data_IF_230663509017
#
_entry.id   IF_230663509017
#
_cell.length_a   1.000
_cell.length_b   1.000
_cell.length_c   1.000
_cell.angle_alpha   90.00
_cell.angle_beta   90.00
_cell.angle_gamma   90.00
#
_symmetry.space_group_name_H-M   'P 1'
#
loop_
_entity.id
_entity.type
_entity.pdbx_description
1 polymer ?
#
# COMPACT_ATOMS: atom_id res chain seq x y z
N UNK A 1 -10.08 -0.14 -4.80
CA UNK A 1 -10.87 -1.22 -4.72
C UNK A 1 -11.98 -0.89 -3.41
N UNK A 2 -11.92 -2.31 -2.48
CA UNK A 2 -12.83 -2.44 -1.95
C UNK A 2 -13.20 -1.39 -0.51
N UNK A 3 -12.34 -0.51 -0.64
CA UNK A 3 -12.67 1.03 0.48
C UNK A 3 -13.33 1.30 -0.02
N UNK A 4 -12.98 1.69 -1.44
CA UNK A 4 -14.42 2.78 -2.36
C UNK A 4 -15.60 2.41 -2.09
N UNK A 5 -15.96 0.89 -2.73
CA UNK A 5 -17.23 0.49 -2.80
C UNK A 5 -17.78 0.14 -1.44
N UNK A 6 -17.20 0.13 -0.37
CA UNK A 6 -17.18 0.00 0.59
C UNK A 6 -17.78 1.35 1.56
N UNK A 7 -17.05 2.67 1.40
CA UNK A 7 -17.04 3.88 1.93
C UNK A 7 -18.36 4.43 1.17
N UNK A 8 -18.71 4.35 -0.41
CA UNK A 8 -19.83 4.42 -1.12
C UNK A 8 -21.40 3.99 -0.69
N UNK A 9 -21.39 2.35 -0.51
CA UNK A 9 -22.23 1.79 -0.34
C UNK A 9 -22.79 2.47 1.24
N UNK A 10 -21.76 2.53 2.17
CA UNK A 10 -22.35 3.40 3.62
C UNK A 10 -22.98 4.29 3.56
N UNK A 11 -22.57 5.40 3.15
CA UNK A 11 -22.82 6.90 3.27
C UNK A 11 -24.55 6.64 2.14
N UNK A 12 -24.80 6.04 1.00
CA UNK A 12 -25.67 6.11 0.14
C UNK A 12 -26.97 4.93 1.15
N UNK A 13 -26.65 4.02 1.95
CA UNK A 13 -27.13 2.95 2.54
C UNK A 13 -27.83 3.71 3.98
N UNK A 14 -26.77 4.69 4.49
CA UNK A 14 -26.96 4.56 6.36
C UNK A 14 -26.32 5.77 6.47
N UNK A 15 -25.76 7.24 5.49
CA UNK A 15 -25.78 8.45 5.73
C UNK A 15 -24.31 8.53 6.78
N UNK A 16 -23.29 7.93 6.56
CA UNK A 16 -22.17 7.67 7.35
C UNK A 16 -21.06 7.22 6.94
N UNK A 17 -19.71 6.53 7.44
CA UNK A 17 -18.71 6.07 6.91
C UNK A 17 -17.92 5.63 8.34
N UNK A 18 -18.00 3.98 7.90
CA UNK A 18 -17.17 3.44 8.83
C UNK A 18 -15.84 2.81 8.34
N UNK A 19 -14.60 2.95 9.33
CA UNK A 19 -13.29 2.22 8.90
C UNK A 19 -13.29 0.85 8.25
N UNK A 20 -13.36 0.11 7.12
CA UNK A 20 -13.72 -0.86 6.76
C UNK A 20 -12.07 -1.46 6.20
N UNK A 21 -11.40 -0.69 5.71
CA UNK A 21 -10.20 -1.33 5.25
C UNK A 21 -9.18 -0.61 5.90
N UNK A 22 -7.94 -1.18 6.54
CA UNK A 22 -7.07 -0.72 7.10
C UNK A 22 -5.90 0.03 6.31
N UNK A 23 -5.51 1.22 6.95
CA UNK A 23 -4.77 1.89 6.10
C UNK A 23 -3.55 1.07 5.38
N UNK A 24 -2.83 1.24 4.54
CA UNK A 24 -1.90 0.85 3.58
C UNK A 24 -0.61 1.48 4.25
N UNK A 25 0.40 0.85 4.32
CA UNK A 25 1.87 1.32 4.69
C UNK A 25 2.37 1.88 3.72
N UNK A 26 3.22 3.18 3.82
CA UNK A 26 4.02 3.77 2.36
C UNK A 26 5.01 3.29 2.44
N UNK A 27 5.77 3.26 1.33
CA UNK A 27 7.07 2.29 1.13
C UNK A 27 8.12 2.86 1.74
N UNK A 28 8.13 4.43 2.09
CA UNK A 28 8.78 5.48 2.94
C UNK A 28 8.94 4.93 4.59
N UNK A 29 7.49 4.88 4.94
CA UNK A 29 7.01 4.59 6.27
C UNK A 29 7.80 2.85 6.77
N UNK A 30 7.67 2.22 5.43
CA UNK A 30 8.27 1.21 6.52
C UNK A 30 10.01 0.99 6.08
N UNK A 31 10.73 1.83 5.44
CA UNK A 31 12.13 2.25 5.07
C UNK A 31 12.68 2.74 6.51
N UNK A 32 11.68 4.08 6.94
CA UNK A 32 12.05 4.64 8.53
C UNK A 32 11.64 3.63 9.29
N UNK A 33 10.49 2.40 9.55
CA UNK A 33 10.42 1.81 10.61
C UNK A 33 11.40 0.72 10.65
N UNK A 34 12.28 0.08 9.47
CA UNK A 34 13.07 -0.72 9.11
C UNK A 34 14.24 0.09 9.94
N UNK A 35 14.51 1.20 9.55
CA UNK A 35 16.12 2.09 10.62
C UNK A 35 15.51 2.49 11.88
N UNK A 36 14.08 2.30 12.32
CA UNK A 36 13.98 2.95 13.44
C UNK A 36 14.52 0.98 14.38
N UNK A 37 13.61 0.10 14.08
CA UNK A 37 13.87 -1.22 14.67
C UNK A 37 15.47 -1.84 14.24
N UNK A 38 16.49 -0.88 14.23
CA UNK A 38 17.62 -1.01 13.74
C UNK A 38 18.36 -1.70 12.92
N UNK A 39 17.66 -1.72 12.06
CA UNK A 39 18.34 -2.40 10.13
C UNK A 39 19.25 -1.12 9.98
N UNK A 40 20.24 -2.04 9.26
CA UNK A 40 21.33 -0.97 8.59
C UNK A 40 20.86 -1.26 7.16
N UNK A 41 20.96 -0.60 6.15
CA UNK A 41 20.28 -0.34 4.24
C UNK A 41 18.97 -1.24 4.31
N UNK A 42 18.25 -0.94 5.06
CA UNK A 42 16.81 -0.68 4.05
C UNK A 42 17.01 -1.17 2.94
N UNK A 43 16.17 -1.98 1.95
CA UNK A 43 15.69 -1.87 1.00
C UNK A 43 14.38 -2.58 1.17
N UNK A 44 13.22 -1.70 0.14
CA UNK A 44 12.01 -1.80 0.68
C UNK A 44 11.72 -1.43 -0.91
N UNK A 45 10.92 -2.58 -1.51
CA UNK A 45 9.91 -2.56 -2.85
C UNK A 45 8.92 -3.02 -2.81
N UNK A 46 8.26 -3.18 -3.84
CA UNK A 46 6.15 -3.09 -4.38
C UNK A 46 6.43 -4.20 -5.49
N UNK A 47 5.53 -4.63 -5.02
CA UNK A 47 5.01 -5.14 -6.42
C UNK A 47 3.79 -5.01 -6.26
N UNK A 48 3.02 -4.99 -7.60
CA UNK A 48 1.66 -4.93 -7.96
C UNK A 48 1.12 -6.02 -8.16
N UNK A 49 0.16 -6.88 -7.83
CA UNK A 49 -0.92 -8.33 -8.37
C UNK A 49 -2.35 -7.75 -8.81
N UNK A 50 -2.29 -7.79 -9.58
CA UNK A 50 -3.81 -7.60 -10.28
C UNK A 50 -4.71 -9.35 -10.28
N UNK A 51 -5.37 -9.78 -9.50
CA UNK A 51 -5.84 -11.28 -9.76
C UNK A 51 -7.60 -10.64 -9.75
N UNK A 52 -8.16 -11.70 -10.64
CA UNK A 52 -9.49 -11.81 -11.69
C UNK A 52 -10.15 -12.83 -10.50
N UNK A 53 -10.86 -12.38 -9.82
CA UNK A 53 -12.63 -13.14 -9.26
C UNK A 53 -13.36 -13.57 -9.97
N UNK A 54 -14.18 -14.33 -10.04
CA UNK A 54 -15.64 -14.85 -10.24
C UNK A 54 -16.53 -13.45 -9.79
N UNK A 55 -16.17 -12.99 -8.75
CA UNK A 55 -17.27 -12.74 -7.96
C UNK A 55 -16.78 -12.21 -6.59
N UNK A 56 -17.32 -11.26 -6.23
CA UNK A 56 -17.14 -10.44 -4.99
C UNK A 56 -16.84 -10.92 -3.95
N UNK A 57 -18.08 -12.10 -3.59
CA UNK A 57 -18.02 -13.02 -2.46
C UNK A 57 -16.77 -14.11 -2.34
N UNK A 58 -15.80 -14.32 -3.54
CA UNK A 58 -15.00 -15.39 -3.53
C UNK A 58 -13.73 -14.49 -2.82
N UNK A 59 -13.90 -13.16 -3.46
CA UNK A 59 -12.79 -12.02 -3.18
C UNK A 59 -12.49 -11.94 -1.59
N UNK A 60 -13.85 -12.00 -0.99
CA UNK A 60 -14.57 -11.71 0.75
C UNK A 60 -13.94 -13.28 1.24
N UNK A 61 -14.21 -14.40 0.44
CA UNK A 61 -14.01 -16.25 1.38
C UNK A 61 -12.38 -15.86 1.33
N UNK A 62 -11.75 -15.46 0.19
CA UNK A 62 -9.72 -15.07 0.46
C UNK A 62 -9.47 -14.34 1.55
N UNK A 63 -10.15 -13.40 1.59
CA UNK A 63 -9.85 -12.41 2.20
C UNK A 63 -9.71 -12.29 3.76
N UNK A 64 -10.78 -13.85 4.16
CA UNK A 64 -11.11 -14.26 5.27
C UNK A 64 -9.93 -15.00 5.52
N UNK A 65 -9.72 -15.78 5.20
CA UNK A 65 -8.25 -16.67 5.15
C UNK A 65 -7.47 -16.48 5.30
N UNK A 66 -7.31 -15.03 4.69
CA UNK A 66 -5.86 -14.32 4.61
C UNK A 66 -5.73 -13.88 6.10
N UNK A 67 -6.39 -13.43 6.75
CA UNK A 67 -6.75 -12.90 8.10
C UNK A 67 -7.46 -11.64 7.92
N UNK A 68 -7.40 -11.20 6.90
CA UNK A 68 -7.95 -9.51 6.17
C UNK A 68 -9.34 -9.20 6.73
N UNK A 69 -9.46 -9.86 8.13
CA UNK A 69 -10.80 -8.89 8.62
C UNK A 69 -10.39 -7.59 9.32
N UNK A 70 -11.05 -7.01 9.31
CA UNK A 70 -11.43 -5.34 10.21
C UNK A 70 -11.42 -6.00 11.57
N UNK A 71 -9.36 -5.47 11.56
CA UNK A 71 -9.46 -4.99 13.15
C UNK A 71 -9.29 -3.47 13.94
N UNK A 72 -9.76 -3.39 12.94
CA UNK A 72 -9.60 -1.40 13.68
C UNK A 72 -10.38 -1.00 14.61
N UNK A 73 -10.10 -0.32 15.93
CA UNK A 73 -10.65 0.12 16.90
C UNK A 73 -11.85 1.19 16.86
N UNK A 74 -11.57 1.99 15.87
CA UNK A 74 -12.96 2.63 15.56
C UNK A 74 -14.14 2.26 14.45
N UNK A 75 -13.46 1.09 13.99
CA UNK A 75 -14.41 0.26 13.68
C UNK A 75 -16.08 0.31 14.24
N UNK A 76 -17.30 0.07 13.29
CA UNK A 76 -18.57 -0.24 14.13
C UNK A 76 -18.74 -1.44 14.37
N UNK A 77 -18.97 -1.34 15.89
CA UNK A 77 -19.13 -2.86 16.90
C UNK A 77 -20.55 -3.22 16.18
N UNK A 78 -21.73 -3.01 15.60
CA UNK A 78 -22.30 -3.65 15.19
C UNK A 78 -21.92 -4.24 13.94
N UNK A 79 -23.06 -5.64 13.57
CA UNK A 79 -22.50 -6.63 12.13
C UNK A 79 -22.94 -5.75 10.72
N UNK A 80 -22.73 -5.33 10.04
CA UNK A 80 -23.04 -5.16 8.28
C UNK A 80 -23.98 -5.38 7.77
N UNK A 81 -24.93 -4.23 7.68
CA UNK A 81 -26.55 -4.64 7.12
C UNK A 81 -26.18 -5.70 5.71
N UNK A 82 -27.34 -5.94 5.74
CA UNK A 82 -27.17 -6.98 4.31
C UNK A 82 -27.22 -6.08 2.91
N UNK A 83 -28.22 -4.78 3.33
CA UNK A 83 -28.54 -3.75 1.82
C UNK A 83 -27.42 -2.95 2.18
N UNK A 84 -26.38 -2.73 2.78
CA UNK A 84 -24.94 -1.93 2.77
C UNK A 84 -24.17 -3.38 1.84
N UNK A 85 -24.04 -3.96 2.43
CA UNK A 85 -23.20 -5.66 1.93
C UNK A 85 -23.45 -5.76 0.35
N UNK A 86 -24.92 -5.84 -0.13
CA UNK A 86 -25.24 -5.73 -1.44
C UNK A 86 -25.18 -5.00 -2.11
N UNK A 87 -25.39 -3.81 -1.85
CA UNK A 87 -24.87 -2.28 -2.09
C UNK A 87 -23.24 -2.39 -2.51
N UNK A 88 -22.50 -2.54 -1.61
CA UNK A 88 -21.61 -2.16 -1.82
C UNK A 88 -20.80 -3.58 -2.86
N UNK A 89 -21.09 -4.42 -3.13
CA UNK A 89 -21.02 -5.61 -4.34
C UNK A 89 -21.28 -5.05 -5.68
N UNK A 90 -22.99 -4.60 -5.48
CA UNK A 90 -22.58 -4.18 -6.79
C UNK A 90 -22.17 -2.77 -7.16
N UNK A 91 -21.77 -1.80 -6.28
CA UNK A 91 -20.35 -0.37 -6.71
C UNK A 91 -19.38 -1.40 -7.10
N UNK A 92 -18.83 -2.48 -6.37
CA UNK A 92 -17.29 -3.10 -6.68
C UNK A 92 -17.77 -3.72 -8.51
N UNK A 93 -18.72 -4.41 -8.54
CA UNK A 93 -18.75 -4.97 -9.77
C UNK A 93 -19.34 -3.92 -11.04
N UNK A 94 -19.42 -2.84 -10.35
CA UNK A 94 -20.37 -1.78 -11.69
C UNK A 94 -18.77 -1.04 -12.16
N UNK A 95 -17.63 -1.06 -10.90
CA UNK A 95 -16.49 0.01 -11.06
C UNK A 95 -15.20 -0.87 -11.72
N UNK A 96 -15.09 -1.84 -11.17
CA UNK A 96 -14.05 -3.00 -10.98
C UNK A 96 -14.28 -4.06 -11.66
N UNK A 97 -15.36 -4.32 -12.38
CA UNK A 97 -15.16 -6.18 -13.58
C UNK A 97 -14.46 -5.28 -14.98
N UNK A 98 -14.48 -6.60 -15.10
CA UNK A 98 -13.49 -6.69 -16.93
C UNK A 98 -14.98 -7.01 -17.99
N UNK A 99 -14.67 -6.78 -19.18
CA UNK A 99 -15.53 -6.98 -20.16
C UNK A 99 -16.51 -8.53 -19.91
N UNK A 100 -15.74 -9.37 -19.74
CA UNK A 100 -16.30 -10.65 -19.42
C UNK A 100 -16.99 -11.05 -18.00
N UNK A 101 -17.18 -10.00 -17.46
CA UNK A 101 -17.91 -9.97 -15.92
C UNK A 101 -17.53 -10.20 -14.59
N UNK A 102 -15.67 -10.47 -15.03
CA UNK A 102 -14.79 -10.93 -13.58
C UNK A 102 -14.53 -9.71 -12.88
N UNK A 103 -14.28 -9.83 -11.75
CA UNK A 103 -13.78 -8.65 -10.44
C UNK A 103 -12.49 -8.97 -11.10
N UNK A 104 -11.56 -7.52 -10.94
CA UNK A 104 -10.11 -7.47 -10.47
C UNK A 104 -10.06 -6.83 -9.28
N UNK A 105 -9.49 -7.35 -8.20
CA UNK A 105 -8.89 -7.35 -7.10
C UNK A 105 -7.13 -6.77 -7.02
N UNK A 106 -7.27 -5.21 -6.54
CA UNK A 106 -5.28 -5.66 -6.92
C UNK A 106 -4.77 -5.61 -5.04
N UNK A 107 -3.64 -6.23 -5.52
CA UNK A 107 -2.92 -6.50 -4.08
C UNK A 107 -1.19 -5.87 -4.26
N UNK A 108 -1.06 -5.22 -3.08
CA UNK A 108 0.47 -4.59 -3.21
C UNK A 108 1.26 -5.60 -2.28
N UNK A 109 2.25 -6.24 -2.53
CA UNK A 109 3.08 -6.82 -1.85
C UNK A 109 4.01 -5.97 -1.42
N UNK A 110 4.66 -5.79 -0.31
CA UNK A 110 5.37 -5.12 -0.13
C UNK A 110 7.38 -6.11 0.03
N UNK A 111 8.37 -5.88 -0.67
CA UNK A 111 9.12 -7.11 -0.29
C UNK A 111 10.40 -5.99 0.63
N UNK A 112 10.47 -6.55 2.23
CA UNK A 112 12.12 -5.60 3.00
C UNK A 112 12.35 -6.46 3.24
N UNK A 113 13.94 -5.81 3.12
CA UNK A 113 14.99 -6.53 3.79
C UNK A 113 15.93 -5.49 4.41
N UNK A 114 16.71 -6.15 5.16
CA UNK A 114 17.51 -5.04 5.71
C UNK A 114 18.67 -5.95 6.71
N UNK A 115 19.69 -5.47 7.39
CA UNK A 115 20.89 -6.02 7.43
C UNK A 115 20.79 -5.57 9.28
N UNK A 116 21.82 -6.41 9.50
CA UNK A 116 22.03 -6.04 11.46
C UNK A 116 22.98 -5.22 10.92
N UNK A 117 23.22 -4.25 11.76
CA UNK A 117 24.51 -3.15 11.58
C UNK A 117 25.76 -4.28 12.12
N UNK A 118 26.86 -3.61 11.60
CA UNK A 118 27.73 -4.04 11.06
C UNK A 118 29.29 -3.45 10.66
N UNK A 119 30.95 -3.54 11.05
CA UNK A 119 31.50 -3.09 10.74
C UNK A 119 31.86 -2.55 9.16
N UNK A 120 31.86 -4.16 8.60
CA UNK A 120 32.04 -3.56 7.64
C UNK A 120 31.33 -3.03 6.57
N UNK A 121 30.05 -3.06 6.83
CA UNK A 121 29.08 -2.15 6.39
C UNK A 121 29.80 -0.60 5.62
N UNK A 122 29.81 -0.26 4.67
CA UNK A 122 30.08 0.93 4.12
C UNK A 122 29.52 2.48 4.72
N UNK A 123 30.59 3.02 5.37
CA UNK A 123 30.26 4.48 5.75
C UNK A 123 29.95 5.39 4.78
N UNK A 124 28.60 6.16 4.68
CA UNK A 124 28.87 7.42 4.24
C UNK A 124 30.19 8.06 4.35
N UNK A 125 30.60 9.05 3.48
CA UNK A 125 32.06 9.65 3.08
C UNK A 125 31.32 11.08 4.42
N UNK A 126 32.02 11.73 4.65
CA UNK A 126 31.98 12.83 5.35
C UNK A 126 31.82 14.03 4.38
N UNK A 127 30.85 15.08 5.06
CA UNK A 127 30.43 16.23 3.81
C UNK A 127 31.62 17.18 3.10
N UNK A 128 31.89 17.24 2.28
CA UNK A 128 33.07 17.88 1.72
C UNK A 128 33.99 17.50 1.60
N UNK A 129 34.15 16.01 1.56
CA UNK A 129 35.21 15.10 1.02
C UNK A 129 35.35 14.63 -0.20
N UNK A 130 34.20 15.35 -1.40
CA UNK A 130 34.49 14.87 -2.55
C UNK A 130 35.73 15.56 -3.38
N UNK A 131 36.91 14.18 -3.96
CA UNK A 131 38.08 14.53 -4.63
C UNK A 131 38.36 14.89 -6.20
N UNK A 132 36.84 14.84 -6.20
CA UNK A 132 36.06 14.71 -7.98
C UNK A 132 35.18 15.81 -8.22
N UNK A 133 35.07 17.04 -9.29
CA UNK A 133 34.09 17.60 -9.34
C UNK A 133 33.02 16.77 -10.50
N UNK A 134 31.79 17.50 -10.07
CA UNK A 134 30.78 16.41 -10.61
C UNK A 134 30.34 17.12 -12.24
N UNK A 135 30.66 18.53 -12.42
CA UNK A 135 30.95 19.20 -13.83
C UNK A 135 32.09 18.03 -14.90
N UNK A 136 32.96 17.54 -14.27
CA UNK A 136 34.23 16.86 -15.07
C UNK A 136 33.86 15.58 -15.02
N UNK A 137 32.83 15.20 -14.42
CA UNK A 137 32.20 13.82 -14.52
C UNK A 137 30.95 13.60 -15.49
N UNK A 138 30.15 14.79 -15.42
CA UNK A 138 29.49 15.11 -16.96
C UNK A 138 29.82 15.43 -17.83
N UNK A 139 30.53 16.09 -17.74
CA UNK A 139 30.95 16.94 -19.27
C UNK A 139 30.90 18.20 -19.05
N UNK A 140 29.93 18.71 -18.24
CA UNK A 140 29.08 20.05 -18.43
C UNK A 140 29.95 21.18 -17.62
N UNK A 141 30.02 22.77 -17.87
CA UNK A 141 30.07 23.83 -17.41
C UNK A 141 28.80 24.29 -15.85
N UNK A 142 29.66 23.86 -14.96
CA UNK A 142 29.01 24.45 -14.04
C UNK A 142 28.64 26.14 -14.41
N UNK A 143 27.48 26.33 -14.16
CA UNK A 143 26.19 27.61 -14.11
C UNK A 143 26.28 28.42 -12.49
N UNK A 144 26.47 29.72 -12.72
CA UNK A 144 25.82 30.04 -11.36
C UNK A 144 24.83 30.80 -11.84
N UNK A 145 23.37 29.91 -10.62
CA UNK A 145 21.75 30.29 -10.92
C UNK A 145 22.37 31.67 -10.53
N UNK A 146 21.75 32.49 -11.43
CA UNK A 146 21.18 34.25 -11.29
C UNK A 146 19.56 33.85 -10.88
#
# INVERSE_FOLDING_TARGET
ELRDSFARAEIECEGGLSPRVSPFADLRDIGALMQRAGFALPVVDTETITVRYQTPLALFADLRAMGGTNVLIERRKTPLRRKTLLRALEIYAENYSDADGRIRATFECLWVSGWTPHESQQKPLEPGSAKTRLADALNTKEGILE
#
